data_IF_510621173254
#
_entry.id   IF_510621173254
#
_cell.length_a   1.000
_cell.length_b   1.000
_cell.length_c   1.000
_cell.angle_alpha   90.00
_cell.angle_beta   90.00
_cell.angle_gamma   90.00
#
_symmetry.space_group_name_H-M   'P 1'
#
loop_
_entity.id
_entity.type
_entity.pdbx_description
1 polymer ?
#
# COMPACT_ATOMS: atom_id res chain seq x y z
N UNK A 1 -4.70 -14.89 -24.81
CA UNK A 1 -4.01 -15.37 -23.61
C UNK A 1 -4.73 -14.01 -22.71
N UNK A 2 -4.53 -14.17 -21.42
CA UNK A 2 -4.73 -13.07 -20.40
C UNK A 2 -3.89 -11.81 -20.62
N UNK A 3 -4.06 -10.72 -20.19
CA UNK A 3 -2.93 -9.51 -20.35
C UNK A 3 -2.29 -9.32 -19.11
N UNK A 4 -0.89 -9.92 -19.07
CA UNK A 4 -0.44 -9.93 -17.73
C UNK A 4 -1.00 -8.39 -17.01
N UNK A 5 -0.67 -8.25 -16.03
CA UNK A 5 -0.76 -7.20 -15.32
C UNK A 5 0.13 -6.58 -15.08
N UNK A 6 0.05 -4.90 -15.67
CA UNK A 6 1.55 -4.49 -15.75
C UNK A 6 2.41 -4.02 -13.86
N UNK A 7 3.80 -3.86 -14.54
CA UNK A 7 4.67 -3.58 -12.98
C UNK A 7 5.30 -2.21 -13.09
N UNK A 8 5.02 -1.60 -12.17
CA UNK A 8 5.41 0.06 -12.43
C UNK A 8 6.68 -0.28 -11.64
N UNK A 9 7.80 0.42 -12.70
CA UNK A 9 9.16 0.52 -11.77
C UNK A 9 8.70 1.74 -11.34
N UNK A 10 9.55 1.95 -10.01
CA UNK A 10 9.40 2.81 -8.85
C UNK A 10 11.18 3.40 -8.93
N UNK A 11 11.12 4.84 -9.59
CA UNK A 11 12.40 5.38 -9.16
C UNK A 11 13.23 5.82 -7.71
N UNK A 12 14.27 5.27 -7.73
CA UNK A 12 15.49 5.57 -7.31
C UNK A 12 15.42 6.73 -6.12
N UNK A 13 15.40 8.07 -6.93
CA UNK A 13 15.16 9.27 -6.24
C UNK A 13 13.62 9.32 -6.10
N UNK A 14 12.62 8.36 -5.99
CA UNK A 14 11.73 8.48 -5.73
C UNK A 14 10.60 8.85 -4.15
N UNK A 15 11.98 7.92 -2.82
CA UNK A 15 11.41 8.03 -1.75
C UNK A 15 11.07 9.42 -1.15
N UNK A 16 9.69 9.74 -0.67
CA UNK A 16 10.00 11.42 -0.14
C UNK A 16 9.63 11.09 1.58
N UNK A 17 9.04 10.14 1.93
CA UNK A 17 8.67 9.81 3.84
C UNK A 17 8.89 8.23 3.73
N UNK A 18 9.48 7.70 4.88
CA UNK A 18 10.00 6.59 5.04
C UNK A 18 8.93 6.29 6.47
N UNK A 19 7.83 5.35 5.87
CA UNK A 19 6.75 4.91 7.12
C UNK A 19 7.22 4.00 8.08
N UNK A 20 7.52 4.42 9.23
CA UNK A 20 8.66 3.11 9.81
C UNK A 20 7.63 2.19 10.80
N UNK A 21 6.17 2.49 10.35
CA UNK A 21 5.23 1.43 11.29
C UNK A 21 5.52 -0.12 10.54
N UNK A 22 6.56 -0.87 11.00
CA UNK A 22 6.68 -2.27 10.61
C UNK A 22 8.18 -2.82 10.37
N UNK A 23 8.20 -4.01 9.74
CA UNK A 23 9.22 -4.86 9.80
C UNK A 23 9.95 -5.20 8.18
N UNK A 24 9.04 -4.51 7.22
CA UNK A 24 8.63 -4.59 6.14
C UNK A 24 9.26 -2.67 5.72
N UNK A 25 9.81 -2.51 4.85
CA UNK A 25 10.05 -1.37 3.98
C UNK A 25 9.25 -1.19 2.94
N UNK A 26 8.79 0.45 3.52
CA UNK A 26 7.54 1.60 3.01
C UNK A 26 7.95 2.71 3.19
N UNK A 27 7.52 3.37 2.05
CA UNK A 27 7.64 4.46 1.85
C UNK A 27 6.45 5.46 1.09
N UNK A 28 5.93 6.49 1.23
CA UNK A 28 5.47 7.51 0.62
C UNK A 28 6.56 8.21 -0.69
N UNK A 29 6.07 8.07 -1.81
CA UNK A 29 6.90 8.88 -3.03
C UNK A 29 5.51 9.28 -4.14
N UNK A 30 5.65 10.42 -4.76
CA UNK A 30 4.30 10.64 -6.12
C UNK A 30 5.20 10.60 -6.89
N UNK A 31 3.88 9.66 -7.61
CA UNK A 31 3.78 9.29 -8.99
C UNK A 31 3.09 10.38 -10.05
N UNK A 32 3.84 10.35 -11.16
CA UNK A 32 3.52 11.10 -11.94
C UNK A 32 1.77 11.12 -12.43
N UNK A 33 1.18 9.62 -12.49
CA UNK A 33 0.27 9.39 -12.78
C UNK A 33 -0.85 9.18 -12.04
N UNK A 34 -0.32 8.63 -10.42
CA UNK A 34 -1.20 8.12 -9.43
C UNK A 34 -1.02 9.27 -7.92
N UNK A 35 -0.36 10.07 -8.43
CA UNK A 35 -0.04 11.33 -7.33
C UNK A 35 0.35 10.24 -5.79
N UNK A 36 0.26 10.98 -4.93
CA UNK A 36 0.95 10.27 -3.49
C UNK A 36 0.45 8.59 -3.33
N UNK A 37 1.84 7.74 -3.57
CA UNK A 37 1.40 6.68 -3.73
C UNK A 37 2.28 5.99 -2.41
N UNK A 38 2.25 4.53 -1.62
CA UNK A 38 3.13 4.08 -0.76
C UNK A 38 3.35 2.78 -1.30
N UNK A 39 4.87 2.77 -1.61
CA UNK A 39 5.42 1.73 -1.87
C UNK A 39 5.16 0.69 -0.78
N UNK A 40 5.26 -0.60 -0.56
CA UNK A 40 5.05 -1.30 -0.13
C UNK A 40 6.01 -3.16 -0.55
N UNK A 41 7.54 -3.12 0.12
CA UNK A 41 8.50 -4.10 -0.29
C UNK A 41 8.12 -5.68 0.08
N UNK A 42 8.08 -6.66 -0.99
CA UNK A 42 7.37 -7.81 -0.86
C UNK A 42 8.58 -8.73 -0.32
N UNK A 43 8.09 -9.43 1.18
CA UNK A 43 9.12 -10.65 0.89
C UNK A 43 9.63 -11.76 -0.30
N UNK A 44 10.34 -12.23 -0.64
CA UNK A 44 11.01 -13.39 -1.36
C UNK A 44 10.40 -14.24 -1.25
N UNK A 45 9.64 -14.71 -2.04
CA UNK A 45 9.06 -16.34 -2.16
C UNK A 45 8.25 -16.41 -1.63
N UNK A 46 7.59 -15.55 -0.93
CA UNK A 46 5.89 -15.67 -0.55
C UNK A 46 4.76 -15.31 -0.75
N UNK A 47 5.25 -14.43 -1.91
CA UNK A 47 3.95 -13.89 -3.15
C UNK A 47 3.11 -13.14 -2.33
N UNK A 48 3.60 -12.64 -1.63
CA UNK A 48 2.47 -11.10 -0.95
C UNK A 48 2.18 -9.97 -1.88
N UNK A 49 2.92 -9.97 -2.74
CA UNK A 49 2.65 -9.08 -4.07
C UNK A 49 1.56 -9.19 -4.74
N UNK A 50 1.54 -11.05 -5.49
CA UNK A 50 0.70 -11.26 -6.25
C UNK A 50 -0.71 -11.56 -5.58
N UNK A 51 -0.82 -11.73 -3.92
CA UNK A 51 -1.80 -11.99 -3.42
C UNK A 51 -2.58 -10.91 -3.12
N UNK A 52 -1.91 -9.54 -2.61
CA UNK A 52 -2.74 -8.15 -2.48
C UNK A 52 -3.27 -7.52 -3.86
N UNK A 53 -2.32 -7.96 -4.90
CA UNK A 53 -3.16 -7.63 -6.35
C UNK A 53 -4.40 -8.44 -6.78
N UNK A 54 -4.38 -9.42 -6.46
CA UNK A 54 -5.33 -10.28 -6.87
C UNK A 54 -6.75 -10.27 -6.37
N UNK A 55 -6.27 -10.13 -4.63
CA UNK A 55 -7.39 -9.75 -4.05
C UNK A 55 -7.90 -7.99 -4.28
N UNK A 56 -7.43 -7.13 -4.80
CA UNK A 56 -7.81 -6.03 -5.07
C UNK A 56 -8.83 -5.98 -6.46
N UNK A 57 -8.63 -7.06 -7.31
CA UNK A 57 -9.08 -7.36 -8.59
C UNK A 57 -10.31 -8.14 -8.51
N UNK A 58 -10.56 -8.70 -7.31
CA UNK A 58 -11.24 -9.69 -7.14
C UNK A 58 -12.19 -8.72 -6.26
N UNK A 59 -11.81 -7.58 -5.36
CA UNK A 59 -12.98 -6.71 -5.06
C UNK A 59 -13.62 -5.99 -5.59
N UNK A 60 -12.59 -5.41 -6.71
CA UNK A 60 -13.36 -4.62 -8.14
C UNK A 60 -14.34 -5.64 -8.77
N UNK A 61 -14.15 -6.60 -9.24
CA UNK A 61 -15.21 -7.52 -9.72
C UNK A 61 -16.61 -7.87 -8.49
N UNK A 62 -16.21 -7.79 -7.37
CA UNK A 62 -17.45 -7.63 -6.75
C UNK A 62 -17.94 -6.66 -6.01
N UNK A 63 -17.28 -5.59 -6.66
CA UNK A 63 -18.14 -3.98 -6.27
C UNK A 63 -17.64 -3.06 -4.87
N UNK A 64 -16.82 -3.88 -4.39
CA UNK A 64 -16.25 -3.45 -2.71
C UNK A 64 -15.79 -2.40 -2.55
N UNK A 65 -15.75 -1.35 -1.52
CA UNK A 65 -14.53 -0.61 -1.32
C UNK A 65 -13.36 -1.29 -1.19
N UNK A 66 -12.33 -0.59 -1.77
CA UNK A 66 -10.96 -1.71 -1.68
C UNK A 66 -9.97 -0.14 -2.08
N UNK A 67 -8.90 -0.35 -1.50
CA UNK A 67 -7.37 0.24 -1.78
C UNK A 67 -7.16 -0.13 -3.45
N UNK A 68 -6.64 0.56 -4.03
CA UNK A 68 -5.62 0.17 -5.59
C UNK A 68 -4.09 -0.47 -5.01
N UNK A 69 -4.39 -1.47 -5.96
CA UNK A 69 -2.80 -2.26 -5.86
C UNK A 69 -1.98 -2.30 -7.21
N UNK A 70 -0.94 -1.77 -7.67
CA UNK A 70 -0.23 -2.61 -8.72
C UNK A 70 1.05 -3.10 -8.30
N UNK A 71 1.47 -4.27 -9.12
CA UNK A 71 2.36 -4.53 -8.64
C UNK A 71 3.78 -3.69 -9.10
N UNK A 72 4.77 -3.52 -8.47
CA UNK A 72 6.20 -2.80 -8.85
C UNK A 72 7.27 -3.20 -8.39
N UNK A 73 8.11 -2.45 -8.83
CA UNK A 73 9.32 -3.08 -8.73
C UNK A 73 10.56 -1.39 -8.29
N UNK A 74 11.32 -1.41 -6.89
CA UNK A 74 12.42 -0.77 -6.83
C UNK A 74 13.52 -1.28 -6.17
N UNK A 75 14.28 -0.56 -7.23
CA UNK A 75 15.95 -0.90 -7.09
C UNK A 75 15.80 -2.76 -6.83
N UNK A 76 15.44 -3.00 -8.15
CA UNK A 76 15.60 -4.67 -8.13
C UNK A 76 15.02 -5.21 -7.20
N UNK A 77 14.03 -4.74 -5.90
CA UNK A 77 12.92 -5.53 -5.37
C UNK A 77 11.43 -5.14 -5.84
N UNK A 78 11.05 -6.74 -5.69
CA UNK A 78 9.73 -6.70 -5.79
C UNK A 78 8.71 -6.46 -4.68
N UNK A 79 7.50 -6.00 -5.00
CA UNK A 79 6.56 -5.14 -4.64
C UNK A 79 5.52 -4.69 -4.91
N UNK A 80 4.85 -4.02 -4.32
CA UNK A 80 3.78 -3.45 -4.54
C UNK A 80 3.22 -1.63 -4.40
N UNK A 81 2.47 -1.15 -5.19
CA UNK A 81 2.14 0.66 -5.28
C UNK A 81 0.62 0.50 -4.59
N UNK A 82 0.34 1.40 -3.48
CA UNK A 82 -1.03 1.53 -3.40
C UNK A 82 -1.10 3.20 -3.36
N UNK A 83 -1.83 4.08 -4.16
CA UNK A 83 -2.35 5.14 -4.35
C UNK A 83 -3.13 5.86 -3.08
N UNK A 84 -2.48 6.39 -2.62
CA UNK A 84 -3.04 7.68 -1.15
C UNK A 84 -4.99 7.48 -1.57
N UNK A 85 -5.67 7.22 -1.09
CA UNK A 85 -7.30 7.24 -1.03
C UNK A 85 -7.68 8.19 0.16
N UNK A 86 -6.73 9.11 0.66
CA UNK A 86 -6.88 9.76 1.75
C UNK A 86 -7.59 11.23 1.34
N UNK A 87 -8.59 11.76 1.88
CA UNK A 87 -8.96 13.70 0.57
C UNK A 87 -8.19 14.32 1.52
N UNK A 88 -7.48 15.56 0.47
CA UNK A 88 -6.94 16.53 1.27
C UNK A 88 -7.13 17.04 2.58
N UNK A 89 -7.89 17.10 3.17
CA UNK A 89 -7.64 17.10 4.77
C UNK A 89 -8.17 16.06 5.58
N UNK A 90 -8.26 14.60 5.11
CA UNK A 90 -8.56 13.64 5.74
C UNK A 90 -7.22 13.13 6.19
N UNK A 91 -6.96 12.43 7.81
CA UNK A 91 -5.88 11.64 8.34
C UNK A 91 -6.60 10.22 8.78
N UNK A 92 -5.46 9.19 8.31
CA UNK A 92 -5.30 7.84 8.17
C UNK A 92 -5.34 7.71 9.71
N UNK A 93 -6.11 7.48 10.62
CA UNK A 93 -6.35 6.68 12.08
C UNK A 93 -6.14 5.08 12.24
N UNK A 94 -5.03 4.52 12.07
CA UNK A 94 -4.56 2.87 12.29
C UNK A 94 -6.03 2.52 13.04
N UNK A 95 -6.32 1.19 13.29
CA UNK A 95 -7.51 0.94 13.88
C UNK A 95 -6.88 0.52 15.35
N UNK A 96 -5.60 -0.08 15.12
CA UNK A 96 -4.98 -0.40 16.36
C UNK A 96 -4.93 0.82 17.58
N UNK A 97 -5.07 1.63 17.25
CA UNK A 97 -4.78 3.30 17.56
C UNK A 97 -5.88 3.60 18.24
N UNK A 98 -7.17 3.12 17.59
CA UNK A 98 -8.61 3.58 18.17
C UNK A 98 -8.85 2.50 19.27
N UNK A 99 -8.00 1.40 19.05
CA UNK A 99 -8.40 -0.17 20.15
C UNK A 99 -7.68 0.42 20.98
N UNK A 100 -6.68 1.42 21.40
CA UNK A 100 -5.45 1.47 22.22
C UNK A 100 -6.33 2.49 23.02
N UNK A 101 -7.18 3.52 22.35
CA UNK A 101 -7.69 4.36 23.17
C UNK A 101 -9.15 4.07 23.90
N UNK A 102 -9.94 3.04 23.19
CA UNK A 102 -11.26 2.36 23.92
C UNK A 102 -10.34 1.67 25.09
N UNK A 103 -9.73 1.24 25.07
CA UNK A 103 -8.80 0.80 26.52
C UNK A 103 -8.36 1.49 27.41
N UNK A 104 -7.38 2.78 26.88
CA UNK A 104 -6.96 3.09 28.34
C UNK A 104 -8.44 4.34 28.97
N UNK A 105 -9.88 4.42 28.27
CA UNK A 105 -10.90 4.42 28.90
C UNK A 105 -11.67 4.01 29.56
N UNK A 106 -11.22 2.25 29.80
CA UNK A 106 -12.07 1.91 30.65
C UNK A 106 -11.37 1.22 32.39
N UNK A 107 -9.84 2.43 32.01
CA UNK A 107 -9.20 2.12 32.94
C UNK A 107 -9.21 3.65 34.08
N UNK A 108 -10.09 4.84 33.83
CA UNK A 108 -10.08 5.58 35.01
C UNK A 108 -11.43 5.69 35.62
#
# INVERSE_FOLDING_TARGET
>A
MPEAFPIVEVSQDAPEESEVMGTKEKFWFNDQERGLCLYKKARLGTGEDWSEKIAAELCKLLGLPHADYELATFDGSWGIISPSFLPEDGSLIPGNEILKSCWNCNKS
#
